data_IF_391389705510
#
_entry.id   IF_391389705510
#
_cell.length_a   1.000
_cell.length_b   1.000
_cell.length_c   1.000
_cell.angle_alpha   90.00
_cell.angle_beta   90.00
_cell.angle_gamma   90.00
#
_symmetry.space_group_name_H-M   'P 1'
#
loop_
_entity.id
_entity.type
_entity.pdbx_description
1 polymer ?
#
# COMPACT_ATOMS: atom_id res chain seq x y z
N UNK A 1 6.10 16.95 8.22
CA UNK A 1 4.96 17.00 7.74
C UNK A 1 3.92 15.75 7.99
N UNK A 2 2.90 15.80 8.51
CA UNK A 2 2.51 14.18 8.73
C UNK A 2 1.56 13.97 7.23
N UNK A 3 2.10 13.45 6.72
CA UNK A 3 1.62 12.34 5.50
C UNK A 3 0.29 11.48 5.76
N UNK A 4 -0.56 11.74 5.18
CA UNK A 4 -1.82 11.22 5.31
C UNK A 4 -1.78 9.96 4.50
N UNK A 5 -0.99 9.66 3.31
CA UNK A 5 -0.57 8.11 2.93
C UNK A 5 0.89 8.25 1.95
N UNK A 6 0.83 6.92 1.48
CA UNK A 6 1.88 7.28 0.90
C UNK A 6 1.64 6.19 -0.77
N UNK A 7 1.26 6.63 -1.64
CA UNK A 7 1.12 6.16 -3.21
C UNK A 7 2.78 5.68 -4.36
N UNK A 8 3.35 4.70 -4.82
CA UNK A 8 4.28 5.24 -5.92
C UNK A 8 3.69 4.28 -7.14
N UNK A 9 2.37 3.45 -7.01
CA UNK A 9 2.64 2.33 -7.62
C UNK A 9 1.97 2.79 -9.37
N UNK A 10 1.85 3.76 -9.68
CA UNK A 10 1.49 4.40 -11.39
C UNK A 10 2.44 4.95 -11.42
N UNK A 11 2.79 5.03 -13.11
CA UNK A 11 3.78 6.36 -13.72
C UNK A 11 3.00 7.75 -13.38
N UNK A 12 2.09 7.62 -13.25
CA UNK A 12 1.73 9.19 -12.96
C UNK A 12 1.69 9.92 -11.64
N UNK A 13 2.55 9.07 -10.60
CA UNK A 13 2.61 9.45 -9.46
C UNK A 13 2.82 11.20 -8.88
N UNK A 14 2.25 11.91 -7.87
CA UNK A 14 2.84 13.27 -8.03
C UNK A 14 4.55 13.43 -7.76
N UNK A 15 4.93 13.71 -8.81
CA UNK A 15 6.45 15.20 -8.91
C UNK A 15 7.16 13.19 -8.94
N UNK A 16 6.67 12.56 -9.80
CA UNK A 16 7.46 11.13 -10.35
C UNK A 16 7.83 10.36 -8.97
N UNK A 17 7.33 10.34 -7.59
CA UNK A 17 7.99 10.23 -6.47
C UNK A 17 6.85 9.39 -5.31
N UNK A 18 5.94 9.85 -5.48
CA UNK A 18 4.59 9.38 -4.76
C UNK A 18 3.69 10.22 -4.28
N UNK A 19 2.39 9.94 -3.80
CA UNK A 19 1.21 10.52 -3.53
C UNK A 19 1.53 10.69 -2.20
N UNK A 20 0.85 11.85 -1.30
CA UNK A 20 1.43 11.56 -0.44
C UNK A 20 -0.37 12.18 0.82
N UNK A 21 -0.83 13.13 -0.21
CA UNK A 21 -2.15 14.00 0.23
C UNK A 21 -3.56 12.81 -0.62
N UNK A 22 -3.47 13.18 -1.79
CA UNK A 22 -4.25 12.74 -2.45
C UNK A 22 -3.57 11.80 -3.64
N UNK A 23 -4.18 10.47 -4.50
CA UNK A 23 -3.42 9.85 -5.99
C UNK A 23 -4.12 11.06 -7.31
N UNK A 24 -2.99 10.98 -7.58
CA UNK A 24 -3.42 11.55 -9.19
C UNK A 24 -4.22 11.07 -10.05
N UNK A 25 -4.42 10.05 -9.51
CA UNK A 25 -5.44 8.92 -10.16
C UNK A 25 -7.01 9.20 -9.72
N UNK A 26 -7.05 9.86 -8.66
CA UNK A 26 -8.15 10.40 -7.55
C UNK A 26 -8.24 9.39 -6.65
N UNK A 27 -7.30 8.53 -5.69
CA UNK A 27 -7.29 7.76 -5.00
C UNK A 27 -6.95 8.67 -3.37
N UNK A 28 -8.27 8.35 -3.09
CA UNK A 28 -8.39 9.13 -1.09
C UNK A 28 -7.11 8.55 -0.48
N UNK A 29 -6.79 9.21 0.59
CA UNK A 29 -5.88 9.08 1.58
C UNK A 29 -6.72 7.55 2.20
N UNK A 30 -7.43 7.86 2.53
CA UNK A 30 -8.57 6.63 3.43
C UNK A 30 -8.10 5.18 2.62
N UNK A 31 -8.49 5.48 0.95
CA UNK A 31 -8.45 4.13 0.17
C UNK A 31 -7.38 3.46 -0.11
N UNK A 32 -6.48 3.83 0.11
CA UNK A 32 -4.73 4.12 0.37
C UNK A 32 -4.35 3.27 1.65
N UNK A 33 -4.83 3.76 2.78
CA UNK A 33 -4.42 2.63 3.68
C UNK A 33 -5.51 1.69 3.94
N UNK A 34 -6.38 1.71 3.00
CA UNK A 34 -7.02 0.27 3.09
C UNK A 34 -6.23 -1.19 1.92
N UNK A 35 -5.92 -0.32 0.90
CA UNK A 35 -4.93 -1.37 0.31
C UNK A 35 -3.99 -1.74 0.95
N UNK A 36 -2.93 -0.67 1.52
CA UNK A 36 -2.04 -1.19 2.36
C UNK A 36 -2.73 -1.84 3.37
N UNK A 37 -3.59 -2.09 4.12
CA UNK A 37 -3.34 -3.39 5.48
C UNK A 37 -3.94 -4.30 4.51
N UNK A 38 -5.03 -4.41 3.57
CA UNK A 38 -4.82 -5.79 2.68
C UNK A 38 -3.64 -6.38 2.13
N UNK A 39 -2.51 -5.36 1.69
CA UNK A 39 -1.39 -6.27 1.45
C UNK A 39 -0.75 -6.54 2.85
N UNK A 40 -0.65 -6.23 3.92
CA UNK A 40 0.46 -6.14 5.12
C UNK A 40 -0.56 -7.04 5.43
N UNK A 41 -1.98 -7.31 6.57
CA UNK A 41 -2.28 -8.03 6.82
C UNK A 41 -2.83 -9.36 6.70
N UNK A 42 -3.49 -9.19 5.05
CA UNK A 42 -3.69 -10.43 4.30
C UNK A 42 -3.19 -11.46 3.31
N UNK A 43 -1.94 -10.40 2.53
CA UNK A 43 -0.74 -10.82 2.36
C UNK A 43 -1.20 -10.94 0.47
N UNK A 44 -2.14 -10.28 -0.04
CA UNK A 44 -2.43 -10.13 -1.28
C UNK A 44 -1.77 -10.05 -2.25
N UNK A 45 -0.92 -9.25 -1.94
CA UNK A 45 0.31 -8.51 -2.48
C UNK A 45 1.39 -10.36 -3.24
N UNK A 46 1.14 -11.47 -2.63
CA UNK A 46 1.93 -12.68 -3.70
C UNK A 46 1.96 -13.39 -2.05
N UNK A 47 2.47 -14.84 -2.01
CA UNK A 47 2.85 -15.86 -1.68
C UNK A 47 4.46 -15.32 -1.45
N UNK A 48 5.05 -15.26 -0.02
CA UNK A 48 6.38 -14.78 -0.58
C UNK A 48 6.99 -16.58 -0.29
N UNK A 49 7.82 -16.35 1.05
CA UNK A 49 8.00 -18.10 1.24
C UNK A 49 7.53 -18.39 2.37
N UNK A 50 7.33 -19.38 2.84
CA UNK A 50 6.29 -20.37 3.28
C UNK A 50 6.33 -20.14 4.79
N UNK A 51 7.61 -19.74 5.00
CA UNK A 51 8.08 -19.54 6.55
C UNK A 51 7.54 -17.52 7.40
N UNK A 52 7.39 -16.75 5.97
CA UNK A 52 6.62 -15.88 5.79
C UNK A 52 5.67 -15.83 5.84
N UNK A 53 5.01 -16.08 4.78
CA UNK A 53 3.46 -15.83 5.04
C UNK A 53 2.70 -17.13 6.12
N UNK A 54 3.45 -17.72 7.04
CA UNK A 54 2.85 -18.72 8.31
C UNK A 54 2.89 -17.50 9.07
N UNK A 55 3.86 -16.80 9.14
CA UNK A 55 4.61 -15.64 10.31
C UNK A 55 3.02 -14.19 10.27
N UNK A 56 3.10 -14.20 8.55
CA UNK A 56 1.68 -13.25 8.16
C UNK A 56 0.38 -13.22 8.84
N UNK A 57 0.11 -14.84 8.93
CA UNK A 57 -1.66 -15.55 9.21
C UNK A 57 -1.39 -16.27 10.94
N UNK A 58 -0.28 -15.81 10.97
CA UNK A 58 0.00 -16.43 12.91
C UNK A 58 -0.04 -18.47 13.09
N UNK A 59 0.75 -18.49 12.27
CA UNK A 59 1.05 -19.89 11.91
C UNK A 59 2.13 -20.21 12.29
#
# INVERSE_FOLDING_TARGET
MEQKMFCYQCQETAGCKGCTACGVCGKQPEVAVMQDLLVDSFGIAGITTVDEDMRIFGL
#
